data_IF_082226143574
#
_entry.id   IF_082226143574
#
_cell.length_a   1.000
_cell.length_b   1.000
_cell.length_c   1.000
_cell.angle_alpha   90.00
_cell.angle_beta   90.00
_cell.angle_gamma   90.00
#
_symmetry.space_group_name_H-M   'P 1'
#
loop_
_entity.id
_entity.type
_entity.pdbx_description
1 polymer ?
#
# COMPACT_ATOMS: atom_id res chain seq x y z
N UNK A 1 10.92 8.68 3.51
CA UNK A 1 10.99 6.85 3.02
C UNK A 1 10.72 6.56 4.57
N UNK A 2 9.32 5.52 5.29
CA UNK A 2 9.32 5.07 6.49
C UNK A 2 9.10 3.77 5.85
N UNK A 3 9.67 2.79 6.54
CA UNK A 3 9.60 1.50 6.66
C UNK A 3 9.80 0.98 7.86
N UNK A 4 9.19 0.04 8.18
CA UNK A 4 8.85 -0.28 9.42
C UNK A 4 8.66 -2.27 8.91
N UNK A 5 9.78 -3.03 9.99
CA UNK A 5 10.13 -4.11 9.64
C UNK A 5 9.57 -5.28 10.92
N UNK A 6 8.58 -6.06 10.43
CA UNK A 6 8.01 -6.97 11.65
C UNK A 6 8.62 -8.16 11.11
N UNK A 7 9.54 -8.71 12.26
CA UNK A 7 10.65 -9.95 12.18
C UNK A 7 9.78 -11.36 12.79
N UNK A 8 7.98 -10.79 13.37
CA UNK A 8 7.69 -11.70 13.82
C UNK A 8 6.08 -12.45 13.13
N UNK A 9 5.71 -11.74 11.85
CA UNK A 9 4.77 -11.90 10.96
C UNK A 9 4.81 -12.98 10.32
N UNK A 10 3.59 -13.39 9.87
CA UNK A 10 3.45 -14.59 9.01
C UNK A 10 4.06 -13.78 7.51
N UNK A 11 3.90 -12.70 7.13
CA UNK A 11 4.76 -12.13 6.13
C UNK A 11 6.23 -11.41 5.88
N UNK A 12 6.43 -12.21 4.86
CA UNK A 12 8.02 -12.27 4.40
C UNK A 12 8.20 -10.58 4.65
N UNK A 13 9.47 -10.20 4.68
CA UNK A 13 10.19 -8.79 5.02
C UNK A 13 10.24 -8.37 3.40
N UNK A 14 10.40 -8.77 2.33
CA UNK A 14 10.31 -8.12 0.78
C UNK A 14 9.03 -7.95 0.86
N UNK A 15 7.86 -8.28 1.61
CA UNK A 15 6.57 -8.25 0.79
C UNK A 15 6.32 -6.96 1.77
N UNK A 16 6.50 -7.31 3.12
CA UNK A 16 6.50 -5.69 3.70
C UNK A 16 7.20 -4.37 3.20
N UNK A 17 8.23 -4.29 2.79
CA UNK A 17 8.36 -3.71 2.02
C UNK A 17 8.39 -2.99 1.15
N UNK A 18 7.75 -3.98 0.09
CA UNK A 18 6.89 -3.49 -0.92
C UNK A 18 5.28 -2.77 -0.69
N UNK A 19 4.77 -3.51 0.03
CA UNK A 19 3.56 -2.69 0.57
C UNK A 19 3.68 -1.69 0.99
N UNK A 20 4.69 -0.79 1.93
CA UNK A 20 4.78 -0.08 2.66
C UNK A 20 5.29 0.84 1.74
N UNK A 21 5.95 0.39 0.49
CA UNK A 21 6.37 1.58 -0.58
C UNK A 21 5.10 1.51 -1.44
N UNK A 22 4.77 1.07 -1.64
CA UNK A 22 3.55 1.12 -2.41
C UNK A 22 2.52 1.76 -1.87
N UNK A 23 2.70 1.86 -0.70
CA UNK A 23 1.32 2.71 -0.20
C UNK A 23 1.79 4.21 0.39
N UNK A 24 2.99 4.44 0.25
CA UNK A 24 3.77 5.40 0.27
C UNK A 24 3.78 6.01 -1.30
N UNK A 25 3.68 5.81 -2.24
CA UNK A 25 4.01 5.86 -3.77
C UNK A 25 2.45 6.67 -3.63
N UNK A 26 1.60 5.61 -3.50
CA UNK A 26 -0.02 6.03 -4.56
C UNK A 26 -0.64 7.13 -3.08
N UNK A 27 -0.43 7.26 -2.07
CA UNK A 27 -0.95 8.20 -1.20
C UNK A 27 0.09 9.55 -1.47
N UNK A 28 0.75 9.42 -2.06
CA UNK A 28 1.67 10.67 -2.55
C UNK A 28 2.71 11.25 -1.58
N UNK A 29 2.79 9.96 -0.64
CA UNK A 29 4.39 10.43 0.50
C UNK A 29 5.46 10.38 -0.32
N UNK A 30 6.10 9.20 -1.20
CA UNK A 30 6.65 9.63 -2.37
C UNK A 30 6.12 10.16 -3.72
N UNK A 31 6.77 11.00 -4.19
CA UNK A 31 6.46 11.51 -5.43
C UNK A 31 7.23 11.05 -6.28
N UNK A 32 6.81 11.14 -7.62
CA UNK A 32 7.35 10.90 -8.81
C UNK A 32 8.51 11.14 -9.21
N UNK A 33 9.45 10.32 -9.59
CA UNK A 33 10.91 11.26 -9.85
C UNK A 33 11.39 11.25 -8.50
N UNK A 34 11.07 10.77 -6.73
CA UNK A 34 12.21 11.06 -5.64
C UNK A 34 12.59 10.09 -5.97
N UNK A 35 14.03 10.36 -5.57
CA UNK A 35 15.27 9.22 -5.34
C UNK A 35 14.97 8.17 -4.40
N UNK A 36 15.09 7.23 -3.83
CA UNK A 36 15.06 6.27 -2.98
C UNK A 36 16.18 5.94 -2.71
N UNK A 37 16.40 5.59 -1.09
CA UNK A 37 17.97 5.10 -1.06
C UNK A 37 18.41 4.34 -1.64
N UNK A 38 19.45 4.09 -1.97
CA UNK A 38 20.05 2.27 -2.20
C UNK A 38 19.97 1.44 -1.66
N UNK A 39 19.94 0.24 -2.06
CA UNK A 39 19.24 -0.68 -1.74
C UNK A 39 20.34 -1.53 -0.11
N UNK A 40 21.44 -0.85 -0.60
CA UNK A 40 22.26 -1.30 1.07
C UNK A 40 22.19 -0.45 1.63
N UNK A 41 21.81 1.14 1.61
CA UNK A 41 21.55 1.69 2.77
C UNK A 41 20.26 1.67 3.30
N UNK A 42 19.16 1.05 2.72
CA UNK A 42 18.12 0.59 3.24
C UNK A 42 18.41 -0.35 4.17
N UNK A 43 19.20 -1.72 3.57
CA UNK A 43 19.00 -2.38 3.97
C UNK A 43 20.20 -2.47 5.63
N UNK A 44 21.06 -1.41 5.66
CA UNK A 44 21.62 -1.54 6.89
C UNK A 44 20.89 -0.46 7.77
N UNK A 45 20.04 0.31 7.56
CA UNK A 45 19.39 1.34 8.45
C UNK A 45 18.05 0.02 9.09
N UNK A 46 17.44 -0.66 8.11
CA UNK A 46 16.75 -1.54 8.41
C UNK A 46 17.29 -3.01 9.31
N UNK A 47 18.50 -3.24 9.33
CA UNK A 47 19.44 -4.02 9.41
C UNK A 47 18.36 -5.34 9.08
N UNK A 48 18.33 -5.62 7.35
CA UNK A 48 17.96 -6.60 6.64
C UNK A 48 19.10 -6.80 5.87
N UNK A 49 18.99 -7.95 5.14
CA UNK A 49 19.75 -8.67 3.85
C UNK A 49 19.46 -7.81 2.87
N UNK A 50 20.82 -7.57 1.58
CA UNK A 50 20.96 -6.92 1.19
C UNK A 50 19.92 -7.31 -0.08
N UNK A 51 19.91 -8.83 -0.16
CA UNK A 51 19.00 -9.15 -1.35
C UNK A 51 17.94 -9.29 -1.02
N UNK A 52 17.25 -9.39 0.31
CA UNK A 52 15.84 -9.17 0.96
C UNK A 52 15.52 -7.65 0.53
N UNK A 53 16.51 -7.05 0.20
CA UNK A 53 15.88 -5.28 -0.21
C UNK A 53 16.08 -4.89 -1.65
N UNK A 54 17.12 -5.87 -2.01
CA UNK A 54 17.18 -5.88 -3.60
C UNK A 54 15.65 -6.79 -3.85
N UNK A 55 15.50 -7.72 -4.03
CA UNK A 55 14.16 -8.93 -4.56
C UNK A 55 12.85 -7.42 -4.15
N UNK A 56 12.94 -6.76 -3.23
CA UNK A 56 11.37 -6.08 -2.95
C UNK A 56 11.74 -4.72 -4.18
N UNK A 57 12.70 -4.43 -4.54
CA UNK A 57 13.22 -3.03 -5.29
C UNK A 57 12.88 -3.84 -6.65
N UNK A 58 13.37 -5.20 -6.71
CA UNK A 58 13.24 -5.60 -8.08
C UNK A 58 11.32 -6.02 -8.31
N UNK A 59 10.80 -6.22 -7.48
CA UNK A 59 9.34 -6.79 -7.22
C UNK A 59 8.73 -5.23 -7.90
N UNK A 60 9.29 -4.02 -6.88
CA UNK A 60 8.61 -2.71 -7.39
C UNK A 60 8.41 -1.98 -8.73
N UNK A 61 9.98 -2.64 -9.29
CA UNK A 61 10.59 -2.06 -10.85
C UNK A 61 9.64 -2.80 -11.53
N UNK A 62 9.54 -4.26 -11.47
CA UNK A 62 8.40 -5.10 -12.85
C UNK A 62 7.07 -4.15 -12.32
N UNK A 63 6.71 -4.02 -10.98
CA UNK A 63 5.26 -3.52 -11.32
C UNK A 63 5.00 -2.32 -11.63
N UNK A 64 6.53 -1.41 -12.11
CA UNK A 64 6.00 0.44 -12.29
C UNK A 64 6.21 1.10 -11.37
N UNK A 65 6.59 0.49 -10.28
CA UNK A 65 6.03 1.62 -9.17
C UNK A 65 7.87 2.43 -9.27
N UNK A 66 8.20 1.64 -9.68
CA UNK A 66 9.99 2.05 -9.41
C UNK A 66 10.57 2.20 -10.62
N UNK A 67 11.57 2.95 -10.68
CA UNK A 67 12.63 2.59 -12.27
C UNK A 67 14.11 3.11 -11.91
N UNK A 68 15.28 2.36 -12.22
CA UNK A 68 16.48 2.72 -12.00
C UNK A 68 17.50 3.26 -13.51
N UNK A 69 17.81 3.80 -12.65
CA UNK A 69 19.06 4.62 -14.11
C UNK A 69 20.51 4.18 -13.53
N UNK A 70 20.85 3.50 -14.36
CA UNK A 70 22.49 2.76 -14.02
C UNK A 70 23.48 3.95 -13.51
N UNK A 71 24.16 4.27 -12.11
CA UNK A 71 24.94 4.83 -11.64
C UNK A 71 24.02 6.12 -10.76
N UNK A 72 22.75 5.81 -11.07
CA UNK A 72 21.96 6.91 -10.33
C UNK A 72 21.00 6.56 -9.44
N UNK A 73 20.68 4.88 -9.23
CA UNK A 73 19.94 5.31 -8.25
C UNK A 73 18.55 4.85 -8.98
N UNK A 74 17.66 4.28 -7.95
CA UNK A 74 16.39 3.65 -7.98
C UNK A 74 15.67 5.60 -7.44
N UNK A 75 14.66 5.48 -8.23
CA UNK A 75 13.73 6.88 -8.23
C UNK A 75 12.15 5.90 -8.22
N UNK A 76 11.10 7.05 -8.13
CA UNK A 76 9.33 7.02 -7.91
C UNK A 76 9.05 6.91 -9.93
N UNK A 77 9.21 5.72 -10.37
CA UNK A 77 8.46 6.09 -11.50
C UNK A 77 7.22 6.41 -11.78
N UNK A 78 6.61 7.50 -12.89
CA UNK A 78 5.90 7.99 -13.42
C UNK A 78 4.81 6.90 -13.10
N UNK A 79 3.21 7.26 -12.46
CA UNK A 79 2.44 6.30 -12.12
C UNK A 79 1.30 6.50 -12.80
N UNK A 80 0.52 5.69 -13.36
CA UNK A 80 -0.96 5.25 -14.12
C UNK A 80 -1.67 5.17 -13.17
N UNK A 81 -2.47 6.71 -13.00
CA UNK A 81 -3.32 6.91 -11.93
C UNK A 81 -4.60 6.02 -12.26
N UNK A 82 -5.07 6.08 -13.46
CA UNK A 82 -5.97 5.01 -13.46
C UNK A 82 -5.83 3.41 -13.30
N UNK A 83 -4.48 2.81 -13.65
CA UNK A 83 -4.37 1.88 -13.20
C UNK A 83 -4.17 1.72 -12.04
N UNK A 84 -3.61 2.29 -11.07
CA UNK A 84 -3.43 2.25 -9.50
C UNK A 84 -5.02 2.55 -9.11
N UNK A 85 -5.93 3.13 -9.51
CA UNK A 85 -7.14 3.51 -9.06
C UNK A 85 -7.84 1.62 -9.13
N UNK A 86 -7.71 1.60 -10.52
CA UNK A 86 -8.48 -0.10 -10.85
C UNK A 86 -7.94 -1.17 -9.76
N UNK A 87 -6.46 -0.88 -9.87
CA UNK A 87 -5.92 -1.96 -8.78
C UNK A 87 -6.48 -1.85 -7.44
N UNK A 88 -6.57 -1.04 -6.89
CA UNK A 88 -6.67 -0.36 -5.25
C UNK A 88 -8.44 -0.47 -5.63
N UNK A 89 -9.33 -0.81 -6.39
CA UNK A 89 -10.73 -1.09 -6.45
C UNK A 89 -10.81 -2.73 -6.71
N UNK A 90 -10.18 -3.58 -7.41
CA UNK A 90 -9.68 -4.99 -7.39
C UNK A 90 -9.76 -5.68 -5.77
N UNK A 91 -8.66 -4.57 -5.04
CA UNK A 91 -8.44 -5.17 -3.83
C UNK A 91 -9.85 -4.90 -3.03
N UNK A 92 -10.48 -3.65 -2.69
CA UNK A 92 -11.31 -3.56 -1.96
C UNK A 92 -12.57 -4.14 -2.17
N UNK A 93 -12.84 -5.01 -3.79
CA UNK A 93 -13.90 -5.61 -3.85
C UNK A 93 -13.50 -6.93 -3.45
N UNK A 94 -12.37 -7.94 -3.27
CA UNK A 94 -12.01 -9.18 -2.75
C UNK A 94 -11.88 -9.23 -1.21
N UNK A 95 -11.38 -7.89 -0.79
CA UNK A 95 -11.75 -7.82 0.87
C UNK A 95 -13.48 -7.53 1.12
N UNK A 96 -14.27 -7.07 0.39
CA UNK A 96 -15.96 -7.00 0.64
C UNK A 96 -16.11 -8.45 0.42
N UNK A 97 -15.21 -8.96 -0.25
CA UNK A 97 -16.39 -10.29 -0.71
C UNK A 97 -15.99 -11.47 0.11
N UNK A 98 -14.63 -11.35 0.52
CA UNK A 98 -14.34 -11.76 1.68
C UNK A 98 -15.23 -11.37 3.27
N UNK A 99 -15.82 -10.16 3.48
CA UNK A 99 -16.38 -9.72 4.67
C UNK A 99 -17.63 -10.33 4.19
N UNK A 100 -18.21 -10.28 2.96
CA UNK A 100 -19.60 -10.74 2.96
C UNK A 100 -19.52 -12.48 3.53
N UNK A 101 -18.51 -13.23 2.64
CA UNK A 101 -18.55 -14.36 2.98
C UNK A 101 -18.38 -14.54 4.46
N UNK A 102 -17.98 -13.99 4.98
CA UNK A 102 -17.78 -14.31 6.91
C UNK A 102 -18.92 -13.76 7.30
N UNK A 103 -19.49 -12.94 7.10
CA UNK A 103 -20.60 -12.57 7.35
C UNK A 103 -21.90 -13.25 7.49
N UNK A 104 -21.67 -13.76 6.68
CA UNK A 104 -22.88 -15.19 5.81
C UNK A 104 -22.74 -16.29 7.13
N UNK A 105 -21.19 -16.44 7.41
CA UNK A 105 -21.17 -17.90 8.30
C UNK A 105 -21.33 -17.41 9.48
N UNK A 106 -21.38 -16.54 10.02
CA UNK A 106 -21.54 -15.98 11.13
C UNK A 106 -22.50 -15.27 11.58
N UNK A 107 -24.13 -15.68 10.59
CA UNK A 107 -25.58 -14.80 10.36
C UNK A 107 -25.79 -13.75 10.64
N UNK A 108 -24.57 -12.73 9.96
CA UNK A 108 -25.08 -11.39 10.03
C UNK A 108 -25.61 -10.85 8.72
N UNK A 109 -26.26 -10.66 8.94
CA UNK A 109 -26.84 -9.66 7.80
C UNK A 109 -26.74 -8.57 6.90
N UNK A 110 -26.86 -8.15 5.99
CA UNK A 110 -25.56 -7.02 5.13
C UNK A 110 -26.41 -5.70 5.85
N UNK A 111 -27.33 -5.52 6.97
CA UNK A 111 -27.66 -4.05 6.85
C UNK A 111 -26.72 -3.92 8.31
N UNK A 112 -26.44 -5.13 8.86
CA UNK A 112 -25.48 -4.83 9.79
C UNK A 112 -24.28 -4.99 9.80
N UNK A 113 -23.45 -5.60 8.47
CA UNK A 113 -22.21 -5.35 7.69
C UNK A 113 -22.42 -3.99 7.10
N UNK A 114 -23.25 -3.66 7.07
CA UNK A 114 -22.71 -2.18 5.83
C UNK A 114 -22.96 -0.85 7.46
N UNK A 115 -22.95 -1.40 8.74
CA UNK A 115 -23.04 -1.18 10.01
C UNK A 115 -21.68 -0.54 10.28
N UNK A 116 -21.03 -2.06 10.42
CA UNK A 116 -19.72 -2.38 10.43
C UNK A 116 -18.69 -1.59 9.80
N UNK A 117 -19.27 -1.42 8.61
CA UNK A 117 -18.47 -0.62 7.29
C UNK A 117 -18.12 0.72 7.97
N UNK A 118 -18.95 1.35 8.30
CA UNK A 118 -19.26 3.05 8.46
C UNK A 118 -18.08 3.01 9.60
N UNK A 119 -18.80 2.42 10.54
CA UNK A 119 -17.63 2.17 11.98
C UNK A 119 -16.14 2.01 11.85
N UNK A 120 -15.82 1.35 11.23
CA UNK A 120 -14.58 1.39 10.19
C UNK A 120 -13.62 2.26 10.12
N UNK A 121 -14.98 3.16 8.88
CA UNK A 121 -14.37 4.01 8.27
C UNK A 121 -13.87 5.17 9.39
N UNK A 122 -15.14 5.49 10.05
CA UNK A 122 -14.60 6.15 11.98
C UNK A 122 -13.41 5.87 12.42
N UNK A 123 -13.30 4.75 12.79
CA UNK A 123 -12.00 4.35 13.50
C UNK A 123 -10.44 4.89 13.09
N UNK A 124 -10.82 4.54 11.57
CA UNK A 124 -9.62 4.53 10.85
C UNK A 124 -9.36 5.98 10.41
N UNK A 125 -10.36 6.68 10.06
CA UNK A 125 -10.47 8.61 10.20
C UNK A 125 -10.39 8.88 8.40
N UNK A 126 -10.96 7.45 7.66
CA UNK A 126 -10.91 7.60 6.62
C UNK A 126 -12.25 8.86 6.22
N UNK A 127 -13.03 8.85 6.99
CA UNK A 127 -14.33 9.59 6.54
C UNK A 127 -13.19 11.15 6.62
N UNK A 128 -12.57 11.74 7.56
CA UNK A 128 -11.72 13.03 7.45
C UNK A 128 -10.79 12.88 6.41
N UNK A 129 -10.20 12.54 5.98
CA UNK A 129 -9.57 12.26 4.51
C UNK A 129 -10.79 12.71 3.88
N UNK A 130 -12.00 12.37 3.53
CA UNK A 130 -12.97 12.21 2.43
C UNK A 130 -13.68 13.74 2.79
N UNK A 131 -13.91 14.33 3.37
CA UNK A 131 -13.94 15.60 4.15
C UNK A 131 -13.47 16.44 3.89
N UNK A 132 -11.90 16.39 3.83
CA UNK A 132 -11.17 16.77 3.13
C UNK A 132 -10.59 17.60 1.77
N UNK A 133 -11.47 16.17 1.17
CA UNK A 133 -11.33 16.84 -0.26
C UNK A 133 -12.27 17.15 -0.64
N UNK A 134 -13.06 17.78 0.27
CA UNK A 134 -13.95 18.14 -0.26
C UNK A 134 -14.83 18.26 -1.05
N UNK A 135 -15.36 17.61 -0.14
CA UNK A 135 -16.08 17.30 -1.03
C UNK A 135 -16.58 16.29 -1.66
N UNK A 136 -15.66 15.72 -2.03
CA UNK A 136 -15.90 14.72 -3.34
C UNK A 136 -16.26 13.87 -2.70
N UNK A 137 -15.44 13.26 -1.53
CA UNK A 137 -16.44 12.40 -1.65
C UNK A 137 -17.52 12.40 -0.28
N UNK A 138 -18.33 13.69 -0.44
CA UNK A 138 -19.18 13.76 -0.17
C UNK A 138 -20.19 14.37 -0.87
N UNK A 139 -19.85 14.60 -1.47
CA UNK A 139 -20.33 15.32 -2.23
C UNK A 139 -21.16 14.15 -3.02
#
# INVERSE_FOLDING_TARGET
>A
MKITIQNTGSVPIYEQIVSQMKNQILSGELREGEALPSMRLLAKERRISVITTKRAYEELEREGFLSSMVGEGSFVAPQNIEMIREQHLRQIEEKLREAVQLAGLAGIGPETLAEMLLLAEEEEGIADICGRKEGTCNE
#
